data_IF_282510187997
#
_entry.id   IF_282510187997
#
_cell.length_a   1.000
_cell.length_b   1.000
_cell.length_c   1.000
_cell.angle_alpha   90.00
_cell.angle_beta   90.00
_cell.angle_gamma   90.00
#
_symmetry.space_group_name_H-M   'P 1'
#
loop_
_entity.id
_entity.type
_entity.pdbx_description
1 polymer ?
#
# COMPACT_ATOMS: atom_id res chain seq x y z
N UNK A 1 -1.75 19.77 4.91
CA UNK A 1 -0.77 18.93 4.39
C UNK A 1 -1.22 18.38 3.40
N UNK A 2 -0.46 18.84 2.56
CA UNK A 2 0.10 18.17 1.14
C UNK A 2 0.74 17.30 0.89
N UNK A 3 0.17 16.16 0.40
CA UNK A 3 1.25 14.69 0.61
C UNK A 3 2.43 14.45 -0.87
N UNK A 4 1.95 15.67 -1.97
CA UNK A 4 2.91 15.38 -2.97
C UNK A 4 2.33 14.19 -4.33
N UNK A 5 1.75 13.11 -3.58
CA UNK A 5 1.09 11.43 -4.01
C UNK A 5 0.78 11.59 -5.59
N UNK A 6 0.84 10.83 -6.43
CA UNK A 6 0.17 10.50 -7.70
C UNK A 6 -1.59 10.44 -6.66
N UNK A 7 -1.43 10.06 -6.12
CA UNK A 7 -3.47 9.88 -6.07
C UNK A 7 -3.55 11.55 -5.85
N UNK A 8 -3.09 12.20 -4.47
CA UNK A 8 -3.67 13.50 -4.75
C UNK A 8 -3.56 14.26 -5.90
N UNK A 9 -2.67 14.33 -7.06
CA UNK A 9 -2.50 14.66 -7.73
C UNK A 9 -3.61 14.55 -9.19
N UNK A 10 -3.99 13.17 -9.04
CA UNK A 10 -4.69 12.49 -9.78
C UNK A 10 -6.54 13.27 -9.24
N UNK A 11 -6.83 13.23 -8.42
CA UNK A 11 -7.83 13.52 -7.86
C UNK A 11 -8.29 14.96 -7.84
N UNK A 12 -6.68 15.67 -7.32
CA UNK A 12 -7.25 17.49 -8.05
C UNK A 12 -7.26 17.99 -9.10
N UNK A 13 -6.55 17.02 -10.07
CA UNK A 13 -7.35 16.66 -11.38
C UNK A 13 -8.85 16.55 -12.31
N UNK A 14 -9.38 16.21 -11.15
CA UNK A 14 -11.03 15.81 -11.57
C UNK A 14 -10.63 13.75 -12.34
N UNK A 15 -9.54 13.57 -12.35
CA UNK A 15 -9.46 12.55 -13.14
C UNK A 15 -10.21 10.98 -12.15
N UNK A 16 -10.51 10.26 -13.12
CA UNK A 16 -11.12 8.85 -12.36
C UNK A 16 -9.51 8.04 -11.54
N UNK A 17 -9.41 8.11 -10.21
CA UNK A 17 -8.07 7.03 -9.93
C UNK A 17 -8.80 6.09 -9.61
N UNK A 18 -7.57 5.04 -9.51
CA UNK A 18 -7.98 3.68 -9.78
C UNK A 18 -6.32 3.27 -8.60
N UNK A 19 -7.11 2.31 -7.25
CA UNK A 19 -6.24 2.22 -6.38
C UNK A 19 -5.99 0.80 -6.68
N UNK A 20 -5.10 -0.38 -6.39
CA UNK A 20 -5.01 -1.80 -6.06
C UNK A 20 -4.53 -1.85 -4.44
N UNK A 21 -4.62 -2.95 -4.49
CA UNK A 21 -4.36 -3.44 -3.00
C UNK A 21 -3.52 -4.39 -3.11
N UNK A 22 -2.15 -4.19 -1.89
CA UNK A 22 -1.33 -5.64 -2.07
C UNK A 22 -1.48 -6.13 -0.36
N UNK A 23 -2.55 -7.07 -0.37
CA UNK A 23 -2.27 -7.99 1.27
C UNK A 23 -0.78 -8.40 1.78
N UNK A 24 -0.28 -8.31 2.46
CA UNK A 24 0.80 -8.21 3.33
C UNK A 24 1.17 -10.45 3.42
N UNK A 25 2.18 -10.81 3.25
CA UNK A 25 2.66 -11.72 3.37
C UNK A 25 2.76 -12.49 4.61
N UNK A 26 2.29 -13.59 4.79
CA UNK A 26 2.51 -14.34 6.07
C UNK A 26 4.25 -14.37 7.02
N UNK A 27 4.96 -14.53 5.86
CA UNK A 27 6.29 -14.28 6.33
C UNK A 27 6.72 -13.25 6.01
N UNK A 28 8.42 -12.94 6.00
CA UNK A 28 9.34 -11.87 5.95
C UNK A 28 9.57 -11.84 4.68
N UNK A 29 9.33 -12.41 3.53
CA UNK A 29 9.62 -12.53 2.20
C UNK A 29 9.31 -11.43 1.69
N UNK A 30 10.42 -10.42 1.37
CA UNK A 30 9.86 -9.48 0.81
C UNK A 30 9.26 -9.28 -1.20
N UNK A 31 9.61 -10.56 -1.67
CA UNK A 31 9.65 -10.94 -3.00
C UNK A 31 8.10 -11.11 -3.65
N UNK A 32 7.08 -11.62 -2.37
CA UNK A 32 6.10 -11.89 -2.62
C UNK A 32 5.42 -10.69 -2.74
N UNK A 33 5.74 -9.16 -1.96
CA UNK A 33 5.25 -7.92 -2.58
C UNK A 33 5.91 -7.38 -3.57
N UNK A 34 6.86 -7.31 -3.98
CA UNK A 34 7.58 -7.13 -5.18
C UNK A 34 6.97 -7.57 -6.31
N UNK A 35 6.89 -8.81 -6.18
CA UNK A 35 6.10 -9.67 -7.10
C UNK A 35 4.52 -8.95 -7.80
N UNK A 36 3.80 -8.79 -6.57
CA UNK A 36 2.35 -8.02 -6.48
C UNK A 36 2.74 -6.27 -7.34
N UNK A 37 3.38 -5.96 -6.67
CA UNK A 37 3.91 -4.54 -7.10
C UNK A 37 4.27 -4.68 -8.31
N UNK A 38 4.79 -5.20 -9.32
CA UNK A 38 5.36 -5.37 -10.23
C UNK A 38 3.92 -5.65 -11.45
N UNK A 39 3.78 -6.60 -11.00
CA UNK A 39 2.17 -6.49 -11.40
C UNK A 39 1.04 -5.40 -11.77
N UNK A 40 1.00 -4.91 -10.63
CA UNK A 40 0.04 -3.51 -10.73
C UNK A 40 0.95 -1.72 -11.14
N UNK A 41 2.27 -2.21 -11.16
CA UNK A 41 2.71 -0.92 -11.73
C UNK A 41 2.50 -0.78 -13.11
N UNK A 42 1.94 0.77 -13.12
CA UNK A 42 1.71 1.51 -14.90
C UNK A 42 0.45 0.72 -14.70
N UNK A 43 -0.67 0.35 -14.05
CA UNK A 43 -2.16 0.06 -14.01
C UNK A 43 -3.09 0.66 -13.07
N UNK A 44 -2.59 1.38 -11.83
CA UNK A 44 -3.00 1.85 -10.80
C UNK A 44 -2.03 3.55 -10.32
N UNK A 45 -2.99 4.79 -10.00
CA UNK A 45 -2.54 5.41 -9.09
C UNK A 45 -1.66 5.47 -7.74
N UNK A 46 -2.30 4.43 -6.77
CA UNK A 46 -1.69 4.09 -5.69
C UNK A 46 -2.12 3.00 -5.33
N UNK A 47 -1.16 2.32 -4.54
CA UNK A 47 -1.56 1.18 -3.73
C UNK A 47 -1.91 1.46 -2.39
N UNK A 48 -2.82 0.53 -1.75
CA UNK A 48 -2.90 0.49 -0.55
C UNK A 48 -2.11 -0.92 0.77
N UNK A 49 -2.28 -1.05 1.40
CA UNK A 49 -1.58 -2.01 2.52
C UNK A 49 -2.38 -1.87 3.75
N UNK A 50 -3.41 -3.19 3.55
CA UNK A 50 -4.02 -3.44 4.93
C UNK A 50 -3.10 -3.75 6.39
N UNK A 51 -3.57 -3.06 7.04
CA UNK A 51 -2.95 -3.39 8.71
C UNK A 51 -3.84 -4.43 9.87
N UNK A 52 -2.95 -5.63 10.08
CA UNK A 52 -3.70 -6.80 11.02
C UNK A 52 -4.80 -7.57 9.96
N UNK A 53 -5.03 -7.67 8.45
CA UNK A 53 -6.23 -8.20 7.93
C UNK A 53 -6.24 -9.62 8.83
N UNK A 54 -7.75 -9.74 9.07
CA UNK A 54 -8.52 -11.11 9.67
C UNK A 54 -7.73 -11.17 11.22
N UNK A 55 -6.90 -10.12 11.48
CA UNK A 55 -6.51 -10.05 12.91
C UNK A 55 -5.44 -11.40 12.97
N UNK A 56 -4.70 -11.74 11.91
CA UNK A 56 -3.27 -13.09 11.42
C UNK A 56 -2.05 -11.98 11.88
N UNK A 57 -1.31 -12.57 11.98
CA UNK A 57 0.52 -12.33 11.70
C UNK A 57 0.58 -11.93 10.45
N UNK A 58 0.72 -11.03 9.53
CA UNK A 58 1.56 -10.61 8.42
C UNK A 58 2.96 -9.95 8.63
N UNK A 59 3.47 -9.69 7.36
CA UNK A 59 4.51 -8.72 7.21
C UNK A 59 3.79 -7.28 7.76
N UNK A 60 4.26 -6.21 8.54
CA UNK A 60 3.78 -5.03 8.71
C UNK A 60 3.87 -4.18 7.53
N UNK A 61 2.22 -3.70 7.91
CA UNK A 61 1.75 -2.67 6.34
C UNK A 61 2.55 -1.75 6.05
N UNK A 62 3.17 -1.18 6.97
CA UNK A 62 4.61 -0.38 6.71
C UNK A 62 5.51 -0.36 5.75
N UNK A 63 6.24 -2.17 6.36
CA UNK A 63 7.09 -2.65 5.49
C UNK A 63 6.82 -3.24 4.17
N UNK A 64 5.73 -3.71 4.02
CA UNK A 64 5.22 -3.83 2.48
C UNK A 64 4.86 -2.58 1.64
N UNK A 65 4.49 -1.50 2.40
CA UNK A 65 4.15 -0.14 1.83
C UNK A 65 5.85 0.20 1.47
N UNK A 66 6.52 0.30 2.17
CA UNK A 66 8.09 0.48 1.69
C UNK A 66 8.47 -0.52 0.68
N UNK A 67 8.33 -1.18 0.36
CA UNK A 67 8.89 -2.20 -0.40
C UNK A 67 8.03 -1.86 -1.57
N UNK A 68 7.00 -2.10 -2.09
CA UNK A 68 6.49 -1.29 -2.82
C UNK A 68 6.57 0.30 -3.76
N UNK A 69 7.05 1.17 -2.77
CA UNK A 69 7.66 2.26 -2.92
C UNK A 69 9.00 2.18 -3.78
N UNK A 70 9.76 1.35 -3.39
CA UNK A 70 11.26 0.52 -3.66
C UNK A 70 11.11 0.46 -4.99
N UNK A 71 9.88 -0.36 -5.48
CA UNK A 71 9.15 -0.38 -6.91
C UNK A 71 8.65 0.28 -7.56
N UNK A 72 8.62 1.48 -7.05
CA UNK A 72 7.96 2.89 -7.81
C UNK A 72 6.56 3.36 -8.24
N UNK A 73 6.17 2.50 -7.08
CA UNK A 73 4.38 3.12 -6.97
C UNK A 73 4.25 4.06 -5.72
N UNK A 74 3.04 4.17 -5.69
CA UNK A 74 2.76 5.26 -4.59
C UNK A 74 1.96 4.46 -3.56
N UNK A 75 1.98 4.55 -1.67
CA UNK A 75 1.77 3.53 -1.02
C UNK A 75 0.90 4.34 -0.11
N UNK A 76 -0.13 4.02 0.04
CA UNK A 76 -1.52 4.30 1.40
C UNK A 76 -1.07 2.98 2.20
N UNK A 77 -0.60 3.86 2.92
CA UNK A 77 -0.19 3.00 4.60
C UNK A 77 -2.03 2.60 5.45
N UNK A 78 -2.92 2.32 5.45
CA UNK A 78 -3.69 1.70 6.25
C UNK A 78 -3.39 1.53 7.64
N UNK A 79 -3.79 1.83 8.60
CA UNK A 79 -3.67 1.38 9.91
C UNK A 79 -5.15 1.21 10.64
N UNK A 80 -4.88 -0.18 11.62
CA UNK A 80 -5.95 -0.10 12.07
C UNK A 80 -6.14 0.05 14.08
N UNK A 81 -6.86 1.35 14.73
CA UNK A 81 -6.64 2.09 15.55
C UNK A 81 -6.99 0.67 16.94
N UNK A 82 -7.98 -0.09 16.27
CA UNK A 82 -8.28 -1.34 16.98
C UNK A 82 -7.39 -1.63 18.23
N UNK A 83 -7.20 -2.55 19.58
CA UNK A 83 -5.86 -3.27 20.31
C UNK A 83 -4.53 -2.08 20.08
N UNK A 84 -4.63 -0.95 19.87
CA UNK A 84 -3.65 -0.27 20.05
C UNK A 84 -3.72 1.00 21.14
N UNK A 85 -2.88 1.59 21.89
CA UNK A 85 -2.98 2.98 22.45
C UNK A 85 -2.71 3.85 22.08
N UNK A 86 -3.22 5.17 22.18
CA UNK A 86 -3.13 6.45 21.63
C UNK A 86 -1.44 7.22 22.28
#
# INVERSE_FOLDING_TARGET
MKTKSNLERVLEAGHFAVTGEIGPPAGADPEVVRRKAKMLKGNIDAFNVTDGQTAVVRMSSWAACLIGKEEGLDPIVQMTCRDRNR
#
